data_IF_298925602457
#
_entry.id   IF_298925602457
#
_cell.length_a   1.000
_cell.length_b   1.000
_cell.length_c   1.000
_cell.angle_alpha   90.00
_cell.angle_beta   90.00
_cell.angle_gamma   90.00
#
_symmetry.space_group_name_H-M   'P 1'
#
loop_
_entity.id
_entity.type
_entity.pdbx_description
1 polymer ?
#
# COMPACT_ATOMS: atom_id res chain seq x y z
N UNK A 1 -10.83 -21.61 1.09
CA UNK A 1 -9.46 -21.16 0.92
C UNK A 1 -8.41 -22.12 1.33
N UNK A 2 -7.85 -22.49 0.67
CA UNK A 2 -6.75 -24.22 0.24
C UNK A 2 -5.28 -23.80 1.06
N UNK A 3 -4.53 -24.63 1.59
CA UNK A 3 -3.26 -24.70 2.49
C UNK A 3 -2.41 -24.81 0.97
N UNK A 4 -1.66 -23.59 0.42
CA UNK A 4 -0.72 -23.97 -0.48
C UNK A 4 0.45 -25.14 -0.67
N UNK A 5 0.23 -25.80 -1.75
CA UNK A 5 1.10 -26.94 -1.98
C UNK A 5 2.35 -26.34 -2.51
N UNK A 6 2.89 -25.40 -3.55
CA UNK A 6 3.80 -25.22 -3.85
C UNK A 6 4.74 -23.96 -3.25
N UNK A 7 4.22 -23.19 -2.83
CA UNK A 7 4.45 -21.94 -2.76
C UNK A 7 4.29 -21.92 -0.83
N UNK A 8 4.93 -21.04 0.11
CA UNK A 8 4.72 -20.43 1.49
C UNK A 8 3.83 -20.07 1.57
N UNK A 9 2.86 -19.08 0.83
CA UNK A 9 1.59 -18.34 1.33
C UNK A 9 0.76 -18.20 -0.42
N UNK A 10 -0.41 -17.96 0.06
CA UNK A 10 -1.31 -18.07 -1.05
C UNK A 10 -2.38 -16.88 -0.55
N UNK A 11 -2.86 -16.11 -1.40
CA UNK A 11 -3.71 -15.05 -1.20
C UNK A 11 -4.88 -15.44 -1.57
N UNK A 12 -6.17 -16.18 -1.65
CA UNK A 12 -7.06 -16.28 -2.19
C UNK A 12 -7.14 -17.72 -2.88
N UNK A 13 -6.54 -18.29 -2.69
CA UNK A 13 -5.38 -19.60 -4.23
C UNK A 13 -4.63 -18.59 -4.93
N UNK A 14 -4.18 -17.50 -4.65
CA UNK A 14 -3.20 -17.26 -5.63
C UNK A 14 -1.65 -17.11 -5.21
N UNK A 15 -1.00 -17.70 -5.93
CA UNK A 15 0.36 -17.93 -5.25
C UNK A 15 1.12 -17.51 -6.25
N UNK A 16 3.43 -16.89 -5.69
CA UNK A 16 3.73 -16.74 -6.76
C UNK A 16 4.35 -17.61 -7.73
N UNK A 17 4.12 -17.01 -9.06
CA UNK A 17 5.11 -17.68 -10.41
C UNK A 17 3.86 -18.49 -10.85
N UNK A 18 2.06 -17.96 -10.47
CA UNK A 18 1.06 -18.76 -11.10
C UNK A 18 1.32 -18.15 -12.86
N UNK A 19 0.83 -18.86 -13.68
CA UNK A 19 0.52 -17.75 -15.09
C UNK A 19 -0.65 -16.96 -14.84
N UNK A 20 -0.42 -15.74 -15.58
CA UNK A 20 -1.59 -14.79 -15.55
C UNK A 20 -2.95 -15.20 -16.41
N UNK A 21 -2.89 -16.28 -16.78
CA UNK A 21 -3.96 -17.10 -17.47
C UNK A 21 -4.95 -18.01 -16.52
N UNK A 22 -4.06 -18.44 -15.35
CA UNK A 22 -5.06 -19.15 -14.22
C UNK A 22 -5.60 -18.24 -13.03
N UNK A 23 -4.56 -16.78 -13.01
CA UNK A 23 -4.66 -16.03 -12.29
C UNK A 23 -6.20 -15.59 -12.47
N UNK A 24 -6.85 -15.34 -13.79
CA UNK A 24 -7.83 -14.50 -14.45
C UNK A 24 -8.86 -15.54 -14.58
N UNK A 25 -8.64 -16.83 -14.30
CA UNK A 25 -9.51 -18.12 -14.49
C UNK A 25 -10.28 -18.22 -13.12
N UNK A 26 -9.70 -17.36 -12.25
CA UNK A 26 -10.09 -17.60 -11.18
C UNK A 26 -10.63 -16.37 -10.54
N UNK A 27 -10.10 -14.94 -10.90
CA UNK A 27 -10.49 -13.81 -10.31
C UNK A 27 -11.12 -12.86 -11.06
N UNK A 28 -11.28 -13.25 -12.44
CA UNK A 28 -11.56 -12.23 -13.32
C UNK A 28 -10.26 -11.54 -13.72
N UNK A 29 -11.13 -10.45 -14.79
CA UNK A 29 -10.79 -9.52 -14.92
C UNK A 29 -10.15 -8.35 -13.92
N UNK A 30 -8.77 -7.54 -13.92
CA UNK A 30 -8.68 -6.45 -13.24
C UNK A 30 -9.58 -5.34 -13.07
N UNK A 31 -9.64 -4.71 -11.79
CA UNK A 31 -10.49 -3.58 -11.87
C UNK A 31 -9.33 -2.33 -12.23
N UNK A 32 -8.44 -2.06 -11.68
CA UNK A 32 -7.48 -0.99 -12.01
C UNK A 32 -6.36 -1.76 -12.17
N UNK A 33 -5.68 -1.29 -13.68
CA UNK A 33 -4.00 -1.41 -13.34
C UNK A 33 -3.13 0.05 -13.71
N UNK A 34 -2.34 -0.38 -12.53
CA UNK A 34 -1.24 0.99 -12.22
C UNK A 34 0.03 0.67 -12.60
N UNK A 35 0.96 1.91 -12.83
CA UNK A 35 2.11 1.84 -12.68
C UNK A 35 2.77 1.48 -11.32
N UNK A 36 4.09 0.67 -11.19
CA UNK A 36 4.95 0.94 -9.65
C UNK A 36 6.29 0.95 -9.96
N UNK A 37 6.82 1.05 -8.62
CA UNK A 37 7.91 1.28 -8.69
C UNK A 37 9.22 0.56 -9.39
N UNK A 38 8.71 -0.39 -10.01
CA UNK A 38 9.80 -1.51 -10.31
C UNK A 38 9.86 -1.33 -11.36
N UNK A 39 9.25 -0.64 -12.37
CA UNK A 39 8.68 -0.17 -13.80
C UNK A 39 8.20 -1.01 -14.33
N UNK A 40 6.96 -2.26 -13.35
CA UNK A 40 6.29 -3.06 -14.19
C UNK A 40 5.18 -2.15 -13.47
N UNK A 41 3.62 -3.30 -13.50
CA UNK A 41 2.08 -2.55 -13.28
C UNK A 41 1.70 -3.54 -11.99
N UNK A 42 1.01 -3.03 -11.48
CA UNK A 42 0.11 -3.57 -10.43
C UNK A 42 -1.30 -3.45 -11.19
N UNK A 43 -1.51 -5.08 -11.30
CA UNK A 43 -3.09 -6.07 -11.24
C UNK A 43 -4.20 -5.33 -10.37
N UNK A 44 -4.84 -4.88 -9.95
CA UNK A 44 -5.72 -4.65 -8.62
C UNK A 44 -6.83 -5.51 -8.78
N UNK A 45 -7.18 -6.67 -8.12
CA UNK A 45 -8.72 -7.84 -8.50
C UNK A 45 -9.50 -7.66 -6.80
N UNK A 46 -10.43 -7.69 -7.18
CA UNK A 46 -11.51 -7.24 -5.55
C UNK A 46 -12.95 -7.82 -6.62
N UNK A 47 -13.65 -8.89 -5.93
CA UNK A 47 -14.72 -8.79 -5.75
C UNK A 47 -15.83 -7.98 -5.37
N UNK A 48 -17.51 -7.93 -5.59
CA UNK A 48 -17.77 -6.86 -5.01
C UNK A 48 -17.54 -6.01 -3.64
N UNK A 49 -17.62 -4.39 -4.16
CA UNK A 49 -16.97 -3.71 -3.48
C UNK A 49 -15.89 -3.63 -2.55
N UNK A 50 -14.90 -4.23 -3.02
CA UNK A 50 -13.21 -4.39 -2.11
C UNK A 50 -13.51 -5.89 -1.44
N UNK A 51 -14.17 -6.72 -1.73
CA UNK A 51 -13.81 -8.33 -1.56
C UNK A 51 -12.72 -8.77 -2.00
N UNK A 52 -11.82 -9.39 -1.37
CA UNK A 52 -10.87 -10.37 -1.68
C UNK A 52 -9.61 -9.35 -2.33
N UNK A 53 -9.78 -8.38 -1.95
CA UNK A 53 -8.01 -7.62 -2.37
C UNK A 53 -7.36 -7.95 -2.63
N UNK A 54 -6.55 -8.01 -3.68
CA UNK A 54 -5.01 -8.59 -4.02
C UNK A 54 -4.86 -7.64 -5.48
N UNK A 55 -3.34 -7.56 -5.32
CA UNK A 55 -2.48 -6.65 -6.32
C UNK A 55 -1.27 -7.39 -6.82
N UNK A 56 -1.48 -7.80 -7.66
CA UNK A 56 -0.65 -9.04 -8.31
C UNK A 56 0.07 -8.13 -9.73
N UNK A 57 1.68 -8.28 -9.67
CA UNK A 57 2.13 -7.92 -10.28
C UNK A 57 3.45 -9.10 -11.70
N UNK A 58 2.81 -8.91 -12.92
CA UNK A 58 3.59 -9.85 -13.49
C UNK A 58 4.91 -9.76 -13.92
N UNK A 59 5.77 -10.80 -14.73
CA UNK A 59 6.68 -10.49 -15.66
C UNK A 59 6.59 -11.94 -16.05
N UNK A 60 6.80 -11.61 -17.74
CA UNK A 60 6.19 -12.85 -18.31
C UNK A 60 5.12 -13.83 -18.42
N UNK A 61 4.25 -12.48 -18.20
CA UNK A 61 2.88 -13.57 -17.46
C UNK A 61 2.79 -14.61 -16.40
N UNK A 62 4.04 -14.21 -15.48
CA UNK A 62 3.95 -14.73 -14.36
C UNK A 62 3.99 -13.88 -13.34
N UNK A 63 3.09 -14.13 -11.90
CA UNK A 63 3.36 -13.42 -10.74
C UNK A 63 4.64 -13.23 -10.31
N UNK A 64 5.05 -12.36 -10.16
CA UNK A 64 6.30 -11.94 -9.45
C UNK A 64 5.83 -11.03 -8.30
N UNK A 65 5.07 -10.06 -8.00
CA UNK A 65 4.78 -9.64 -7.08
C UNK A 65 2.86 -9.64 -6.63
N UNK A 66 2.99 -9.86 -5.40
CA UNK A 66 1.58 -10.39 -4.79
C UNK A 66 1.18 -9.31 -3.52
N UNK A 67 0.02 -8.83 -3.36
CA UNK A 67 -0.13 -8.04 -1.84
C UNK A 67 -1.05 -8.03 -1.46
N UNK A 68 -2.00 -8.30 -0.48
CA UNK A 68 -3.62 -8.32 0.16
C UNK A 68 -3.09 -7.64 1.18
N UNK A 69 -4.18 -6.58 2.14
CA UNK A 69 -4.30 -6.38 3.19
C UNK A 69 -5.89 -6.84 4.08
N UNK A 70 -6.09 -7.83 3.43
CA UNK A 70 -7.41 -8.46 4.30
C UNK A 70 -7.36 -10.02 4.53
N UNK A 71 -8.34 -10.38 5.55
CA UNK A 71 -8.49 -11.76 5.44
C UNK A 71 -8.64 -12.87 4.59
N UNK A 72 -7.56 -13.10 3.94
CA UNK A 72 -7.22 -13.89 2.56
C UNK A 72 -6.28 -14.76 2.30
N UNK A 73 -5.52 -14.78 3.58
CA UNK A 73 -3.49 -14.65 3.44
C UNK A 73 -4.02 -16.62 4.06
N UNK A 74 -3.23 -17.63 3.37
CA UNK A 74 -2.94 -19.26 4.12
C UNK A 74 -1.25 -19.23 3.68
N UNK A 75 -0.87 -20.34 4.34
CA UNK A 75 0.75 -20.43 4.20
C UNK A 75 0.77 -22.06 4.93
N UNK A 76 1.94 -22.73 4.45
CA UNK A 76 1.91 -23.80 4.87
C UNK A 76 2.86 -23.77 6.45
N UNK A 77 3.46 -22.95 6.61
CA UNK A 77 3.63 -22.77 8.30
C UNK A 77 2.79 -22.07 9.12
N UNK A 78 0.94 -22.51 8.55
CA UNK A 78 -0.17 -21.98 9.46
C UNK A 78 0.07 -20.19 9.40
N UNK A 79 0.61 -19.22 8.95
CA UNK A 79 0.41 -17.90 9.02
C UNK A 79 -0.71 -17.14 8.16
N UNK A 80 -1.39 -16.28 8.88
CA UNK A 80 -2.50 -15.88 8.16
C UNK A 80 -2.65 -14.79 9.13
N UNK A 81 -4.02 -13.80 8.51
CA UNK A 81 -4.40 -12.58 9.20
C UNK A 81 -4.71 -13.21 10.64
N UNK A 82 -4.15 -11.77 11.34
CA UNK A 82 -4.12 -11.87 12.85
C UNK A 82 -3.02 -12.70 13.61
N UNK A 83 -2.54 -13.69 12.41
CA UNK A 83 -1.39 -14.20 13.34
C UNK A 83 -0.34 -13.33 13.91
N UNK A 84 0.06 -13.68 15.66
CA UNK A 84 0.85 -13.02 16.08
C UNK A 84 2.78 -13.04 15.87
N UNK A 85 2.46 -12.00 15.79
CA UNK A 85 4.41 -11.61 15.40
C UNK A 85 5.29 -12.65 15.96
N UNK A 86 5.32 -12.90 17.42
CA UNK A 86 5.93 -14.05 17.56
C UNK A 86 5.87 -15.31 16.79
N UNK A 87 4.58 -15.80 16.58
CA UNK A 87 4.90 -16.56 16.20
C UNK A 87 5.09 -16.78 14.43
N UNK A 88 4.80 -15.80 13.78
CA UNK A 88 5.30 -15.76 12.60
C UNK A 88 6.92 -15.50 12.41
N UNK A 89 7.80 -15.26 13.66
CA UNK A 89 9.63 -15.30 13.73
C UNK A 89 9.53 -17.10 14.24
N UNK A 90 8.97 -17.48 15.03
CA UNK A 90 8.82 -19.06 15.56
C UNK A 90 8.87 -19.90 13.85
N UNK A 91 8.13 -19.56 13.24
CA UNK A 91 7.62 -20.51 11.96
C UNK A 91 8.50 -20.09 11.09
N UNK A 92 8.75 -18.84 10.63
CA UNK A 92 9.61 -18.47 9.50
C UNK A 92 11.18 -17.97 9.77
N UNK A 93 11.30 -17.80 10.99
CA UNK A 93 13.06 -17.89 11.41
C UNK A 93 12.74 -16.25 11.39
N UNK A 94 14.63 -16.07 11.67
CA UNK A 94 15.21 -14.83 11.90
C UNK A 94 14.74 -13.74 10.56
N UNK A 95 13.74 -12.69 11.11
CA UNK A 95 13.77 -11.95 9.50
C UNK A 95 15.10 -11.30 8.99
N UNK A 96 15.37 -10.77 7.72
CA UNK A 96 16.20 -10.06 7.29
C UNK A 96 16.67 -9.00 7.46
N UNK A 97 18.11 -8.07 8.10
CA UNK A 97 18.11 -6.64 8.33
C UNK A 97 18.81 -6.05 7.75
N UNK A 98 18.60 -6.49 6.62
CA UNK A 98 19.29 -5.56 5.25
C UNK A 98 18.81 -6.73 4.20
N UNK A 99 18.39 -5.44 2.91
CA UNK A 99 18.67 -5.70 1.39
C UNK A 99 19.59 -5.48 0.64
N UNK A 100 20.29 -6.27 0.43
CA UNK A 100 21.37 -5.95 -0.75
C UNK A 100 21.43 -5.62 -1.74
N UNK A 101 21.66 -4.66 -2.65
CA UNK A 101 21.27 -4.49 -4.23
C UNK A 101 22.93 -3.18 -4.75
N UNK A 102 23.77 -4.34 -5.31
CA UNK A 102 24.83 -4.57 -6.07
C UNK A 102 25.87 -4.07 -4.54
N UNK A 103 26.16 -2.38 -4.42
CA UNK A 103 27.29 -2.46 -3.16
C UNK A 103 26.23 -1.40 -2.22
N UNK A 104 24.84 -1.24 -2.38
CA UNK A 104 23.90 -0.54 -1.55
C UNK A 104 23.43 -1.62 -0.78
N UNK A 105 23.35 -1.28 0.87
CA UNK A 105 22.66 -1.85 1.53
C UNK A 105 21.45 -1.22 2.26
N UNK A 106 20.15 -2.16 2.08
CA UNK A 106 19.43 -0.83 2.72
C UNK A 106 18.33 -1.93 3.58
N UNK A 107 18.89 -1.19 5.08
CA UNK A 107 18.38 -1.58 6.46
C UNK A 107 16.81 -1.69 6.24
N UNK A 108 16.45 -3.25 7.05
CA UNK A 108 15.42 -3.95 7.18
C UNK A 108 15.26 -3.73 9.00
N UNK A 109 14.79 -2.54 9.79
CA UNK A 109 14.77 -2.38 11.06
C UNK A 109 13.67 -1.61 11.82
N UNK A 110 12.88 -1.99 10.79
CA UNK A 110 11.18 -1.48 11.33
C UNK A 110 10.73 -2.30 12.14
N UNK A 111 10.00 -1.86 13.15
CA UNK A 111 8.96 -2.59 14.21
C UNK A 111 8.40 -3.00 13.91
N UNK A 112 7.47 -2.16 12.97
CA UNK A 112 6.09 -2.70 12.00
C UNK A 112 5.77 -3.44 10.94
N UNK A 113 7.43 -4.02 10.50
CA UNK A 113 7.00 -4.99 9.59
C UNK A 113 8.44 -6.06 9.82
N UNK A 114 8.26 -7.24 9.32
CA UNK A 114 9.65 -8.05 8.84
C UNK A 114 9.80 -8.73 7.72
N UNK A 115 10.95 -8.73 6.81
CA UNK A 115 11.02 -9.35 6.02
C UNK A 115 11.72 -10.40 5.75
N UNK A 116 11.44 -11.55 5.22
CA UNK A 116 12.09 -12.97 5.18
C UNK A 116 12.18 -13.12 3.61
N UNK A 117 13.69 -13.72 3.34
CA UNK A 117 14.03 -14.13 2.15
C UNK A 117 14.24 -15.61 1.87
N UNK A 118 13.77 -16.13 1.13
CA UNK A 118 13.72 -17.32 0.77
C UNK A 118 13.03 -17.69 -0.03
N UNK A 119 13.68 -18.84 -1.13
CA UNK A 119 13.15 -19.58 -2.87
C UNK A 119 13.01 -18.26 -3.67
N UNK A 120 14.31 -17.16 -3.35
CA UNK A 120 14.34 -16.39 -4.46
C UNK A 120 13.03 -14.96 -4.21
N UNK A 121 12.31 -15.26 -3.16
CA UNK A 121 11.17 -14.33 -2.66
C UNK A 121 11.49 -13.46 -1.30
N UNK A 122 10.97 -12.32 -1.64
CA UNK A 122 11.25 -11.11 -0.49
C UNK A 122 9.72 -11.53 0.10
N UNK A 123 9.38 -11.78 1.29
CA UNK A 123 8.24 -11.97 1.79
C UNK A 123 8.22 -10.69 3.18
N UNK A 124 7.40 -9.91 2.83
CA UNK A 124 7.72 -8.71 4.16
C UNK A 124 6.07 -8.59 4.29
N UNK A 125 6.07 -9.25 5.70
CA UNK A 125 4.72 -9.33 6.82
C UNK A 125 4.41 -8.00 7.44
N UNK A 126 3.40 -7.35 7.67
CA UNK A 126 2.85 -6.01 8.10
C UNK A 126 2.34 -6.69 9.48
N UNK A 127 2.77 -5.90 10.18
CA UNK A 127 1.56 -6.05 11.70
C UNK A 127 1.11 -4.88 12.21
N UNK A 128 0.03 -4.79 12.71
CA UNK A 128 -0.65 -3.86 13.22
C UNK A 128 -0.33 -3.74 14.96
N UNK A 129 -0.18 -2.78 14.98
CA UNK A 129 0.51 -2.39 16.46
C UNK A 129 -0.84 -2.38 17.78
N UNK A 130 -1.72 -1.67 16.76
CA UNK A 130 -3.02 -1.86 17.79
C UNK A 130 -3.64 -2.79 18.09
N UNK A 131 -3.28 -3.76 17.01
CA UNK A 131 -3.80 -5.49 17.52
C UNK A 131 -2.99 -6.50 17.81
N UNK A 132 -2.12 -6.33 18.77
CA UNK A 132 -1.12 -7.00 19.58
C UNK A 132 0.05 -7.61 18.61
N UNK A 133 0.45 -6.48 17.61
CA UNK A 133 1.52 -6.90 16.26
C UNK A 133 1.27 -8.09 15.82
N UNK A 134 0.06 -8.26 15.42
CA UNK A 134 -0.81 -9.36 14.68
C UNK A 134 -0.56 -8.98 13.18
N UNK A 135 -0.34 -9.75 11.93
CA UNK A 135 -0.69 -9.86 10.59
C UNK A 135 -1.69 -9.37 10.55
N UNK A 136 -1.63 -7.95 9.38
CA UNK A 136 -2.54 -7.62 8.43
C UNK A 136 -2.58 -7.18 7.36
N UNK A 137 -0.96 -7.40 6.59
CA UNK A 137 -1.07 -7.75 5.21
C UNK A 137 0.43 -8.39 5.26
N UNK A 138 0.23 -8.69 4.07
CA UNK A 138 1.32 -9.81 3.39
C UNK A 138 2.06 -9.27 1.71
N UNK A 139 2.89 -9.17 1.54
CA UNK A 139 3.89 -8.51 0.27
C UNK A 139 4.73 -9.51 0.23
N UNK A 140 4.79 -10.31 -1.02
CA UNK A 140 5.68 -11.01 -1.51
C UNK A 140 6.19 -10.87 -2.87
N UNK A 141 7.59 -10.27 -3.27
CA UNK A 141 8.10 -10.24 -4.72
C UNK A 141 9.31 -10.71 -4.50
N UNK A 142 9.37 -11.37 -6.38
CA UNK A 142 10.37 -11.98 -6.91
C UNK A 142 11.54 -11.39 -6.34
N UNK A 143 12.63 -12.24 -6.67
CA UNK A 143 14.08 -11.57 -6.70
C UNK A 143 14.74 -10.59 -8.18
N UNK A 144 13.93 -11.35 -9.38
CA UNK A 144 13.73 -10.49 -10.07
C UNK A 144 13.22 -9.03 -10.77
N UNK A 145 12.03 -9.43 -9.66
CA UNK A 145 10.95 -7.77 -9.59
C UNK A 145 11.58 -6.88 -8.67
N UNK A 146 12.22 -7.73 -7.23
CA UNK A 146 13.48 -6.17 -6.65
C UNK A 146 14.49 -6.14 -7.41
N UNK A 147 15.10 -6.43 -8.42
CA UNK A 147 16.14 -6.68 -8.67
C UNK A 147 16.12 -4.89 -9.81
N UNK A 148 14.74 -5.13 -10.32
CA UNK A 148 14.63 -4.42 -11.05
C UNK A 148 14.31 -2.45 -10.32
N UNK A 149 14.41 -2.53 -8.96
CA UNK A 149 14.42 -0.97 -8.56
C UNK A 149 15.87 -1.40 -8.08
N UNK A 150 16.42 -0.62 -8.87
CA UNK A 150 17.70 -0.21 -8.58
C UNK A 150 18.45 0.93 -7.49
N UNK A 151 17.55 1.38 -6.72
CA UNK A 151 17.74 2.22 -6.08
C UNK A 151 16.53 2.47 -4.89
N UNK A 152 16.80 3.09 -4.23
CA UNK A 152 16.04 3.11 -2.76
C UNK A 152 14.05 3.71 -3.44
N UNK A 153 14.15 4.48 -4.56
CA UNK A 153 13.10 4.92 -4.97
C UNK A 153 12.74 4.51 -6.58
N UNK A 154 11.66 4.34 -6.67
CA UNK A 154 11.62 4.50 -8.03
C UNK A 154 11.37 5.87 -9.05
N UNK A 155 12.02 5.89 -10.55
CA UNK A 155 11.43 6.87 -11.00
C UNK A 155 10.62 7.51 -11.35
N UNK A 156 10.61 9.08 -10.74
CA UNK A 156 9.79 9.92 -10.29
C UNK A 156 8.89 10.38 -11.60
N UNK A 157 7.59 9.94 -12.06
CA UNK A 157 7.18 10.61 -13.18
C UNK A 157 5.53 10.94 -12.84
N UNK A 158 4.95 11.62 -14.08
CA UNK A 158 3.24 11.71 -13.68
C UNK A 158 2.27 10.75 -13.89
N UNK A 159 2.81 9.49 -14.37
CA UNK A 159 2.01 8.19 -14.09
C UNK A 159 2.83 7.67 -13.03
N UNK A 160 3.61 7.70 -12.29
CA UNK A 160 3.90 6.98 -11.32
C UNK A 160 3.22 7.44 -10.48
N UNK A 161 2.87 9.12 -10.38
CA UNK A 161 2.10 10.21 -8.90
C UNK A 161 0.80 9.53 -9.33
N UNK A 162 0.40 9.61 -10.53
CA UNK A 162 -1.17 8.97 -10.73
C UNK A 162 -1.53 7.45 -10.36
N UNK A 163 -0.41 6.88 -10.47
CA UNK A 163 -0.67 5.18 -10.23
C UNK A 163 -0.27 5.56 -8.41
N UNK A 164 0.52 5.92 -7.84
CA UNK A 164 0.12 5.79 -6.53
C UNK A 164 -0.87 6.50 -5.87
N UNK A 165 -1.66 7.63 -6.54
CA UNK A 165 -3.00 7.78 -5.90
C UNK A 165 -3.67 6.89 -6.03
N UNK A 166 -4.26 6.32 -7.06
CA UNK A 166 -5.33 5.44 -7.36
C UNK A 166 -4.76 4.26 -6.46
N UNK A 167 -3.07 3.56 -6.22
CA UNK A 167 -3.04 2.22 -5.02
C UNK A 167 -3.74 2.77 -3.82
N UNK A 168 -3.13 4.13 -3.35
CA UNK A 168 -3.28 4.66 -1.73
C UNK A 168 -5.02 4.33 -2.01
N UNK A 169 -5.80 4.95 -2.72
CA UNK A 169 -7.17 5.07 -2.94
C UNK A 169 -8.09 3.69 -2.49
N UNK A 170 -7.12 2.86 -3.19
CA UNK A 170 -7.58 0.79 -3.32
C UNK A 170 -7.32 0.78 -1.90
N UNK A 171 -6.28 1.35 -1.15
CA UNK A 171 -5.49 0.43 -0.07
C UNK A 171 -6.50 0.50 0.94
N UNK A 172 -6.96 2.01 1.07
CA UNK A 172 -7.57 2.63 2.27
C UNK A 172 -9.37 1.63 2.12
N UNK A 173 -9.64 1.01 1.12
CA UNK A 173 -11.04 0.90 0.64
C UNK A 173 -11.31 -0.30 1.06
N UNK A 174 -9.70 -0.93 0.70
CA UNK A 174 -9.46 -2.54 1.00
C UNK A 174 -10.00 -2.72 2.66
N UNK A 175 -8.98 -1.63 3.46
CA UNK A 175 -8.47 -1.78 4.76
C UNK A 175 -9.93 -1.73 5.52
N UNK A 176 -10.86 -0.20 4.98
CA UNK A 176 -11.96 -0.18 5.60
C UNK A 176 -12.74 -1.61 5.32
N UNK A 177 -13.08 -1.74 4.21
CA UNK A 177 -13.69 -3.40 3.87
C UNK A 177 -13.76 -4.40 5.02
N UNK A 178 -12.14 -4.48 4.98
CA UNK A 178 -11.70 -5.75 6.29
C UNK A 178 -12.00 -5.11 7.69
N UNK A 179 -12.31 -3.49 8.09
CA UNK A 179 -12.75 -3.73 9.20
C UNK A 179 -14.46 -2.85 9.36
N UNK A 180 -14.98 -3.78 8.27
CA UNK A 180 -16.38 -4.30 8.01
C UNK A 180 -17.05 -1.95 7.91
N UNK A 181 -16.13 -1.17 7.40
CA UNK A 181 -16.26 -0.34 6.89
C UNK A 181 -17.24 0.13 5.69
N UNK A 182 -17.94 0.98 5.19
CA UNK A 182 -18.75 1.05 3.85
C UNK A 182 -16.84 1.59 3.21
N UNK A 183 -17.11 1.50 1.85
CA UNK A 183 -15.82 2.48 1.08
C UNK A 183 -16.25 3.54 0.54
N UNK A 184 -14.98 4.17 0.19
CA UNK A 184 -15.24 5.89 -0.06
C UNK A 184 -15.39 5.89 -1.38
N UNK A 185 -16.24 6.81 -1.59
CA UNK A 185 -16.27 7.37 -3.28
C UNK A 185 -14.85 8.28 -3.70
N UNK A 186 -14.46 7.95 -4.52
CA UNK A 186 -13.26 8.71 -5.55
C UNK A 186 -14.02 10.45 -5.71
N UNK A 187 -12.65 11.15 -5.06
CA UNK A 187 -13.03 12.52 -5.86
C UNK A 187 -12.08 13.02 -6.37
N UNK A 188 -12.17 13.67 -8.15
CA UNK A 188 -10.81 14.09 -8.77
C UNK A 188 -11.03 15.39 -8.04
N UNK A 189 -11.62 16.35 -7.25
CA UNK A 189 -12.18 17.56 -6.61
C UNK A 189 -11.21 17.82 -5.80
N UNK A 190 -11.08 16.30 -4.68
CA UNK A 190 -10.45 16.84 -3.88
C UNK A 190 -9.21 15.66 -3.62
N UNK A 191 -8.92 14.89 -5.16
CA UNK A 191 -7.52 14.48 -5.14
C UNK A 191 -6.52 15.97 -5.56
N UNK A 192 -7.07 16.94 -6.92
CA UNK A 192 -6.81 17.87 -7.14
C UNK A 192 -6.29 18.44 -5.99
N UNK A 193 -6.83 19.29 -5.06
CA UNK A 193 -6.35 19.85 -3.93
C UNK A 193 -5.40 18.68 -2.97
N UNK A 194 -5.77 17.84 -2.68
CA UNK A 194 -4.32 16.87 -2.42
C UNK A 194 -3.44 17.02 -3.09
N UNK A 195 -3.02 16.95 -4.28
CA UNK A 195 -2.10 16.71 -5.01
C UNK A 195 -1.36 18.22 -4.73
N UNK A 196 -1.75 19.49 -4.95
CA UNK A 196 -1.56 21.09 -4.65
C UNK A 196 -0.64 20.98 -3.24
N UNK A 197 -1.15 20.35 -2.65
CA UNK A 197 -0.21 20.55 -1.17
C UNK A 197 0.61 19.33 -0.85
N UNK A 198 0.60 18.26 -1.61
CA UNK A 198 2.03 17.06 -2.05
C UNK A 198 2.85 17.83 -2.28
N UNK A 199 2.57 18.14 -3.77
CA UNK A 199 3.51 19.40 -4.59
C UNK A 199 3.92 20.01 -4.05
N UNK A 200 3.19 21.53 -3.35
CA UNK A 200 3.84 22.15 -2.32
C UNK A 200 4.82 22.00 -1.23
N UNK A 201 4.59 20.59 -0.57
CA UNK A 201 5.49 20.30 0.63
C UNK A 201 7.06 19.56 -0.43
N UNK A 202 6.49 19.17 -1.32
CA UNK A 202 8.00 18.17 -2.14
C UNK A 202 8.51 19.44 -2.99
N UNK A 203 8.32 20.68 -3.43
CA UNK A 203 8.61 21.43 -4.03
C UNK A 203 9.57 22.92 -2.70
N UNK A 204 8.70 22.80 -1.66
CA UNK A 204 9.07 24.01 -0.43
C UNK A 204 9.87 23.36 0.85
N UNK A 205 10.12 21.85 0.52
CA UNK A 205 11.22 21.13 1.97
C UNK A 205 9.98 21.18 3.05
N UNK A 206 8.73 21.37 3.18
CA UNK A 206 8.16 20.88 4.34
C UNK A 206 7.39 19.91 4.51
N UNK A 207 6.98 19.32 5.23
CA UNK A 207 5.73 18.27 5.93
C UNK A 207 5.21 18.84 7.38
N UNK A 208 3.49 19.57 7.00
CA UNK A 208 2.84 19.75 7.74
C UNK A 208 1.78 20.19 6.87
N UNK A 209 0.49 20.00 7.63
CA UNK A 209 -0.88 20.17 7.21
C UNK A 209 -1.24 21.53 6.63
N UNK A 210 -0.69 22.45 7.45
CA UNK A 210 -0.59 24.09 7.45
C UNK A 210 0.19 24.45 6.08
N UNK A 211 -0.31 24.97 4.91
CA UNK A 211 0.88 25.34 3.76
C UNK A 211 1.55 26.41 4.16
N UNK A 212 2.15 26.86 3.42
CA UNK A 212 3.10 28.10 3.39
C UNK A 212 3.04 29.64 3.59
N UNK A 213 1.07 29.35 2.95
CA UNK A 213 0.48 30.57 3.02
C UNK A 213 -0.66 30.50 4.65
N UNK A 214 -0.49 29.48 5.02
CA UNK A 214 -1.01 29.67 6.77
C UNK A 214 -2.06 29.11 6.26
N UNK A 215 -2.93 28.41 5.34
CA UNK A 215 -3.66 27.60 5.10
C UNK A 215 -4.12 26.30 5.74
N UNK A 216 -4.88 26.11 6.58
CA UNK A 216 -5.14 24.70 7.11
C UNK A 216 -6.06 23.79 5.90
N UNK A 217 -5.83 22.25 6.10
CA UNK A 217 -6.62 21.39 4.69
C UNK A 217 -8.06 21.84 4.72
N UNK A 218 -8.84 22.33 5.97
CA UNK A 218 -10.33 22.89 5.66
C UNK A 218 -10.48 24.02 4.59
N UNK A 219 -8.99 25.13 5.13
CA UNK A 219 -9.00 26.55 3.95
C UNK A 219 -8.98 26.22 2.52
N UNK A 220 -8.09 24.84 2.48
CA UNK A 220 -7.35 24.20 1.18
C UNK A 220 -8.57 24.17 0.37
N UNK A 221 -9.26 22.87 0.91
CA UNK A 221 -10.67 22.61 0.56
C UNK A 221 -11.79 23.77 0.06
N UNK A 222 -11.84 24.61 1.47
CA UNK A 222 -12.74 25.05 1.04
C UNK A 222 -12.36 26.58 -0.27
N UNK A 223 -10.91 26.41 -0.43
CA UNK A 223 -10.69 27.23 -1.41
C UNK A 223 -11.17 27.23 -2.71
N UNK A 224 -10.61 25.74 -3.14
CA UNK A 224 -11.12 24.93 -4.14
C UNK A 224 -12.91 24.76 -4.15
N UNK A 225 -13.51 25.26 -3.58
CA UNK A 225 -14.83 24.91 -4.11
C UNK A 225 -15.34 23.74 -3.36
N UNK A 226 -14.92 23.01 -2.92
CA UNK A 226 -15.05 21.89 -2.18
C UNK A 226 -15.86 22.26 -0.74
N UNK A 227 -17.53 21.68 -0.81
CA UNK A 227 -18.15 21.55 0.75
C UNK A 227 -18.17 19.82 1.41
N UNK A 228 -18.37 20.61 2.38
CA UNK A 228 -18.23 19.26 3.25
C UNK A 228 -18.86 19.46 4.70
N UNK A 229 -19.53 18.57 5.49
CA UNK A 229 -19.52 18.56 6.73
C UNK A 229 -18.84 18.45 7.75
N UNK A 230 -17.73 17.47 7.19
CA UNK A 230 -16.46 16.78 8.13
C UNK A 230 -15.28 16.77 6.96
N UNK A 231 -14.07 16.59 7.44
CA UNK A 231 -13.03 16.83 6.93
C UNK A 231 -11.46 16.22 7.50
N UNK A 232 -10.88 15.53 7.02
CA UNK A 232 -9.79 15.31 7.27
C UNK A 232 -8.59 14.90 6.75
N UNK A 233 -7.82 15.28 7.14
CA UNK A 233 -6.33 14.55 6.40
C UNK A 233 -5.17 13.84 6.87
N UNK A 234 -4.67 13.33 6.03
CA UNK A 234 -3.24 12.54 5.85
C UNK A 234 -2.01 12.63 5.43
N UNK A 235 -1.11 12.51 5.68
CA UNK A 235 -0.32 13.49 5.02
C UNK A 235 1.24 12.15 5.09
N UNK A 236 1.79 11.82 4.16
CA UNK A 236 3.09 10.30 4.37
C UNK A 236 3.88 10.83 3.47
N UNK A 237 5.02 10.69 3.29
CA UNK A 237 6.35 10.93 2.53
C UNK A 237 7.47 10.48 2.64
N UNK A 238 8.82 9.94 2.28
CA UNK A 238 9.70 9.18 1.66
C UNK A 238 9.35 7.88 1.48
N UNK A 239 8.47 6.98 2.26
CA UNK A 239 8.30 5.68 1.49
C UNK A 239 8.80 4.90 0.10
N UNK A 240 9.08 3.91 0.10
CA UNK A 240 9.09 3.53 -1.61
C UNK A 240 7.68 3.37 -2.05
N UNK A 241 6.41 3.25 -1.49
CA UNK A 241 5.37 2.90 -2.35
C UNK A 241 4.33 3.23 -1.59
N UNK A 242 2.77 2.96 -2.25
CA UNK A 242 1.50 3.61 -1.27
C UNK A 242 1.27 2.48 -0.35
N UNK A 243 2.09 1.47 -0.42
CA UNK A 243 1.78 -0.31 0.12
C UNK A 243 2.66 0.08 1.43
N UNK A 244 3.58 0.63 1.27
CA UNK A 244 4.33 1.15 2.74
C UNK A 244 3.90 2.47 3.29
N UNK A 245 2.98 3.47 2.84
CA UNK A 245 3.20 4.77 3.07
C UNK A 245 1.47 4.70 3.73
N UNK A 246 0.66 3.36 3.27
CA UNK A 246 -0.56 3.32 3.79
C UNK A 246 -0.37 2.28 4.98
N UNK A 247 0.31 1.33 5.40
CA UNK A 247 0.90 0.41 6.26
C UNK A 247 1.15 1.30 7.94
N UNK A 248 1.86 2.56 7.07
CA UNK A 248 2.38 3.44 7.88
C UNK A 248 1.57 4.59 8.99
N UNK A 249 0.99 4.23 8.21
CA UNK A 249 -0.57 5.52 8.29
C UNK A 249 -1.63 4.65 9.29
N UNK A 250 -1.24 3.21 9.13
CA UNK A 250 -2.54 2.96 9.34
C UNK A 250 -1.74 2.54 11.14
N UNK A 251 -0.76 2.69 11.74
CA UNK A 251 -0.25 1.47 13.17
C UNK A 251 -0.04 3.42 13.48
N UNK A 252 -0.32 4.53 12.86
CA UNK A 252 -0.32 5.90 13.63
C UNK A 252 -1.44 6.02 13.88
N UNK A 253 -2.16 6.08 15.14
CA UNK A 253 -3.33 6.15 16.00
C UNK A 253 -4.26 7.40 15.23
N UNK A 254 -3.73 8.42 14.65
CA UNK A 254 -4.16 9.59 14.63
C UNK A 254 -4.36 9.88 13.24
N UNK A 255 -3.39 8.76 12.63
CA UNK A 255 -3.79 8.53 10.71
C UNK A 255 -5.10 7.63 10.59
N UNK A 256 -4.60 6.26 11.20
CA UNK A 256 -5.61 5.32 11.44
C UNK A 256 -7.07 5.68 11.80
N UNK A 257 -7.23 6.99 12.57
CA UNK A 257 -8.68 7.15 12.90
C UNK A 257 -9.18 7.56 11.89
N UNK A 258 -8.48 8.20 10.77
CA UNK A 258 -9.02 9.32 9.83
C UNK A 258 -9.18 8.22 8.11
N UNK A 259 -8.21 6.79 8.35
CA UNK A 259 -8.61 6.07 7.27
C UNK A 259 -10.33 5.67 8.07
N UNK A 260 -10.51 5.13 9.19
CA UNK A 260 -11.08 4.06 9.62
C UNK A 260 -12.64 5.03 9.71
N UNK A 261 -12.41 5.90 9.60
CA UNK A 261 -13.66 6.76 10.19
C UNK A 261 -14.84 6.59 9.41
N UNK A 262 -16.16 6.61 10.17
CA UNK A 262 -17.42 6.09 9.33
C UNK A 262 -18.18 7.43 9.14
N UNK A 263 -17.68 8.21 9.61
CA UNK A 263 -18.45 9.62 9.09
C UNK A 263 -17.80 10.32 7.36
N UNK A 264 -16.80 10.01 7.00
CA UNK A 264 -16.22 10.16 5.94
C UNK A 264 -17.35 9.04 4.60
N UNK A 265 -17.36 9.91 3.75
CA UNK A 265 -17.77 9.42 2.35
C UNK A 265 -17.20 9.57 0.86
N UNK A 266 -16.02 10.29 1.30
CA UNK A 266 -15.40 11.00 -0.09
C UNK A 266 -14.04 10.93 0.28
N UNK A 267 -12.52 10.67 -0.85
CA UNK A 267 -11.55 10.28 -0.90
C UNK A 267 -11.10 10.77 -1.58
N UNK A 268 -9.96 11.95 -1.72
CA UNK A 268 -8.99 12.40 -3.06
C UNK A 268 -7.88 12.02 -2.51
N UNK A 269 -6.72 11.52 -3.27
CA UNK A 269 -5.52 11.27 -2.94
C UNK A 269 -4.67 12.29 -4.27
N UNK A 270 -3.82 13.17 -3.86
CA UNK A 270 -2.44 13.99 -4.21
C UNK A 270 -0.99 13.48 -3.93
N UNK A 271 0.04 12.62 -5.22
CA UNK A 271 1.00 13.09 -4.84
C UNK A 271 1.80 13.44 -5.82
N UNK A 272 2.94 13.81 -5.29
CA UNK A 272 4.10 14.10 -6.05
C UNK A 272 5.28 13.80 -5.48
N UNK A 273 6.78 14.06 -5.82
CA UNK A 273 8.02 13.48 -6.08
C UNK A 273 8.86 15.54 -5.52
N UNK A 274 9.95 14.92 -4.56
CA UNK A 274 10.86 15.87 -4.16
C UNK A 274 12.25 15.72 -4.91
N UNK A 275 13.12 16.28 -4.81
CA UNK A 275 13.98 16.47 -5.99
C UNK A 275 14.93 15.39 -5.77
N UNK A 276 14.63 14.23 -4.23
CA UNK A 276 15.12 13.50 -4.46
C UNK A 276 14.81 12.10 -4.11
N UNK A 277 13.44 12.37 -5.28
CA UNK A 277 12.60 11.04 -5.45
C UNK A 277 11.47 10.60 -4.64
N UNK A 278 11.64 11.42 -2.80
CA UNK A 278 10.98 10.80 -2.20
C UNK A 278 9.53 11.14 -2.28
N UNK A 279 8.18 10.03 -2.78
CA UNK A 279 6.89 10.25 -2.62
C UNK A 279 6.23 10.92 -1.32
N UNK A 280 5.77 11.87 -2.31
CA UNK A 280 4.82 13.24 -0.75
C UNK A 280 3.20 12.30 -1.23
N UNK A 281 2.39 11.83 0.05
CA UNK A 281 1.11 11.54 0.08
C UNK A 281 0.45 12.71 0.70
N UNK A 282 -0.79 13.07 0.12
CA UNK A 282 -2.15 13.92 0.92
C UNK A 282 -3.27 12.54 0.23
N UNK A 283 -3.72 12.79 1.74
CA UNK A 283 -5.26 11.69 1.65
C UNK A 283 -6.10 13.03 2.19
N UNK A 284 -7.35 14.12 1.76
CA UNK A 284 -8.01 14.37 1.75
C UNK A 284 -9.10 14.03 1.82
N UNK A 285 -10.15 13.43 3.13
CA UNK A 285 -11.13 12.98 3.15
C UNK A 285 -12.11 14.06 3.18
N UNK A 286 -13.68 13.57 3.24
CA UNK A 286 -14.78 14.54 3.14
C UNK A 286 -15.92 13.60 3.63
N UNK A 287 -16.38 14.38 4.26
CA UNK A 287 -18.01 13.82 4.71
C UNK A 287 -19.20 14.48 4.64
#
# INVERSE_FOLDING_TARGET
MDTPKKQQFAFNNIQMNMSKSDVEKTLNKPKRVTFNEYGTKWYTYYDDDYNNFIMISYMKDKVNALYTNQNIITSKSKIKYNTPKSVVRQRLGEPETEIVKGRVRYEQNNKEYDVFHKNHIYTTVFYDKHRRNNVTAVLQVSDAMENRLKEQYGAPSKSLADSFELQNFDLVNAERKQHQLFTLKYSKQNSETARKHSKDMANNHYFDHTNLKGQSPFDQLKKDGITFNSAGENLAYGQVSSIYAHQGLMNSIGHRKNILNDTFKILGVGVDFNDEKQPFWTENYTG
#
